data_IF_764441120666
#
_entry.id   IF_764441120666
#
_cell.length_a   1.000
_cell.length_b   1.000
_cell.length_c   1.000
_cell.angle_alpha   90.00
_cell.angle_beta   90.00
_cell.angle_gamma   90.00
#
_symmetry.space_group_name_H-M   'P 1'
#
loop_
_entity.id
_entity.type
_entity.pdbx_description
1 polymer ?
#
# COMPACT_ATOMS: atom_id res chain seq x y z
N UNK A 1 -8.29 2.65 -18.44
CA UNK A 1 -7.29 3.25 -17.21
C UNK A 1 -7.88 2.29 -16.23
N UNK A 2 -6.82 1.15 -15.63
CA UNK A 2 -7.09 0.00 -14.66
C UNK A 2 -7.01 1.09 -13.25
N UNK A 3 -7.28 0.35 -12.17
CA UNK A 3 -6.80 0.80 -10.85
C UNK A 3 -5.48 1.32 -10.12
N UNK A 4 -4.60 0.25 -11.19
CA UNK A 4 -3.00 0.06 -10.56
C UNK A 4 -2.51 1.64 -11.71
N UNK A 5 -2.64 2.10 -12.59
CA UNK A 5 -2.79 3.45 -13.40
C UNK A 5 -2.70 4.65 -12.39
N UNK A 6 -3.64 4.34 -11.73
CA UNK A 6 -3.89 5.77 -10.59
C UNK A 6 -2.77 5.29 -9.11
N UNK A 7 -1.82 4.51 -9.07
CA UNK A 7 -1.59 4.27 -7.74
C UNK A 7 -0.46 5.36 -7.69
N UNK A 8 -0.33 5.74 -6.43
CA UNK A 8 1.10 6.71 -6.29
C UNK A 8 2.58 5.81 -6.20
N UNK A 9 2.37 4.93 -6.11
CA UNK A 9 3.65 3.75 -5.97
C UNK A 9 3.78 3.39 -7.13
N UNK A 10 4.89 2.72 -8.21
CA UNK A 10 4.95 1.88 -8.95
C UNK A 10 5.42 0.55 -8.12
N UNK A 11 5.42 0.23 -8.66
CA UNK A 11 5.80 -1.67 -8.53
C UNK A 11 7.55 -1.98 -7.97
N UNK A 12 8.38 -1.33 -8.35
CA UNK A 12 9.84 -1.29 -7.60
C UNK A 12 9.46 -0.49 -6.75
N UNK A 13 8.64 0.69 -6.46
CA UNK A 13 8.94 1.67 -5.14
C UNK A 13 8.12 0.59 -4.18
N UNK A 14 7.35 -0.07 -4.76
CA UNK A 14 6.61 -0.85 -3.18
C UNK A 14 7.41 -2.08 -2.87
N UNK A 15 7.55 -2.73 -3.73
CA UNK A 15 8.78 -3.50 -3.69
C UNK A 15 10.29 -3.27 -2.67
N UNK A 16 10.13 -2.64 -2.40
CA UNK A 16 11.22 -1.96 -2.06
C UNK A 16 10.91 -1.33 -0.30
N UNK A 17 9.20 -1.23 0.25
CA UNK A 17 8.85 -0.72 1.19
C UNK A 17 8.24 -2.10 1.68
N UNK A 18 7.61 -2.52 1.01
CA UNK A 18 6.18 -3.89 1.26
C UNK A 18 6.62 -4.63 2.40
N UNK A 19 8.42 -4.97 2.47
CA UNK A 19 9.11 -5.57 3.77
C UNK A 19 9.13 -5.09 5.04
N UNK A 20 8.67 -3.64 4.68
CA UNK A 20 8.62 -2.87 5.90
C UNK A 20 7.16 -2.66 6.82
N UNK A 21 5.93 -3.06 6.19
CA UNK A 21 4.93 -3.16 6.23
C UNK A 21 4.42 -4.15 7.55
N UNK A 22 3.66 -3.94 8.71
CA UNK A 22 2.98 -4.24 9.45
C UNK A 22 1.87 -5.10 8.88
N UNK A 23 1.51 -6.69 9.31
CA UNK A 23 0.23 -7.49 9.00
C UNK A 23 0.83 -7.87 7.52
N UNK A 24 1.97 -8.10 7.78
CA UNK A 24 2.12 -9.84 6.36
C UNK A 24 1.88 -11.21 6.13
N UNK A 25 1.72 -11.80 5.70
CA UNK A 25 0.93 -13.09 5.75
C UNK A 25 1.67 -13.91 6.90
N UNK A 26 2.75 -14.19 7.32
CA UNK A 26 3.57 -14.40 7.78
C UNK A 26 4.11 -13.81 9.16
N UNK A 27 3.28 -12.78 9.29
CA UNK A 27 2.95 -12.27 10.94
C UNK A 27 2.11 -12.45 11.61
N UNK A 28 2.35 -12.83 12.55
CA UNK A 28 1.25 -12.69 13.31
C UNK A 28 0.04 -11.58 13.97
N UNK A 29 -0.84 -11.70 13.96
CA UNK A 29 -2.13 -10.96 13.86
C UNK A 29 -3.39 -10.43 13.11
N UNK A 30 -3.48 -9.52 12.73
CA UNK A 30 -4.61 -9.42 11.57
C UNK A 30 -4.23 -8.57 10.51
N UNK A 31 -4.11 -9.41 9.20
CA UNK A 31 -3.39 -8.92 7.69
C UNK A 31 -4.60 -8.16 7.30
N UNK A 32 -4.04 -6.83 7.14
CA UNK A 32 -4.99 -6.14 6.08
C UNK A 32 -5.38 -6.85 4.54
N UNK A 33 -6.30 -6.70 4.00
CA UNK A 33 -6.92 -7.24 3.37
C UNK A 33 -5.79 -7.00 1.81
N UNK A 34 -5.43 -6.01 1.79
CA UNK A 34 -4.83 -5.95 0.73
C UNK A 34 -3.60 -4.41 1.21
N UNK A 35 -2.42 -4.92 1.83
CA UNK A 35 -1.25 -3.55 2.28
C UNK A 35 -0.84 -3.09 1.47
N UNK A 36 -1.19 -3.03 0.11
CA UNK A 36 -1.04 -1.99 -0.57
C UNK A 36 -1.86 -1.06 -0.79
N UNK A 37 -3.17 -1.71 -1.39
CA UNK A 37 -4.59 -0.77 -0.99
C UNK A 37 -4.25 0.54 0.08
N UNK A 38 -3.60 -0.19 1.41
CA UNK A 38 -3.83 0.40 2.57
C UNK A 38 -3.01 1.42 2.58
N UNK A 39 -1.87 1.39 2.10
CA UNK A 39 -0.35 2.19 2.02
C UNK A 39 -1.30 3.25 0.95
N UNK A 40 -1.23 3.11 -0.04
CA UNK A 40 -2.18 3.68 -1.28
C UNK A 40 -3.22 4.77 -1.01
N UNK A 41 -3.89 4.26 0.13
CA UNK A 41 -5.24 5.21 0.72
C UNK A 41 -4.09 6.31 1.60
N UNK A 42 -3.44 5.74 2.29
CA UNK A 42 -2.48 7.13 3.26
C UNK A 42 -1.69 8.23 2.56
N UNK A 43 -1.30 7.26 1.19
CA UNK A 43 -0.73 8.55 0.72
C UNK A 43 -1.63 9.72 -0.45
N UNK A 44 -2.78 8.93 -0.27
CA UNK A 44 -4.06 9.78 -1.08
C UNK A 44 -4.48 11.09 -0.36
N UNK A 45 -4.61 10.23 1.09
CA UNK A 45 -5.22 11.30 1.81
C UNK A 45 -4.01 12.53 1.97
N UNK A 46 -2.69 11.79 1.73
CA UNK A 46 -1.70 12.97 2.48
C UNK A 46 -1.56 13.98 1.01
N UNK A 47 -2.18 13.60 0.00
CA UNK A 47 -1.06 14.08 -1.21
C UNK A 47 -2.65 15.17 -1.89
N UNK A 48 -4.13 14.49 -1.13
CA UNK A 48 -5.43 15.49 -1.46
C UNK A 48 -6.05 16.22 -0.46
N UNK A 49 -5.34 16.01 0.88
CA UNK A 49 -6.34 16.24 2.38
C UNK A 49 -7.65 15.46 2.49
N UNK A 50 -7.75 15.06 1.74
CA UNK A 50 -9.38 14.05 2.34
C UNK A 50 -9.94 14.09 3.68
#
# INVERSE_FOLDING_TARGET
MGVMDRLALSDEQWSKISGLIIGRPEQRGSTGRDNRMFVEGVLWIVRTGA
#
